data_IF_113362268709
#
_entry.id   IF_113362268709
#
_cell.length_a   1.000
_cell.length_b   1.000
_cell.length_c   1.000
_cell.angle_alpha   90.00
_cell.angle_beta   90.00
_cell.angle_gamma   90.00
#
_symmetry.space_group_name_H-M   'P 1'
#
loop_
_entity.id
_entity.type
_entity.pdbx_description
1 polymer ?
#
# COMPACT_ATOMS: atom_id res chain seq x y z
N UNK A 1 -15.01 -0.18 -10.03
CA UNK A 1 -14.94 -1.54 -8.71
C UNK A 1 -14.14 -0.02 -7.94
N UNK A 2 -12.54 -0.31 -7.83
CA UNK A 2 -11.91 0.57 -7.32
C UNK A 2 -12.37 2.21 -7.35
N UNK A 3 -11.79 2.39 -8.21
CA UNK A 3 -12.56 3.82 -8.80
C UNK A 3 -13.97 4.43 -8.41
N UNK A 4 -14.71 3.47 -8.25
CA UNK A 4 -16.17 3.72 -8.00
C UNK A 4 -16.16 3.39 -6.46
N UNK A 5 -15.24 3.21 -5.78
CA UNK A 5 -14.94 2.89 -4.24
C UNK A 5 -15.84 1.54 -3.85
N UNK A 6 -16.61 0.51 -4.66
CA UNK A 6 -17.12 -0.44 -3.68
C UNK A 6 -15.81 -1.26 -3.66
N UNK A 7 -14.96 -0.89 -2.40
CA UNK A 7 -13.47 -1.81 -1.80
C UNK A 7 -13.69 -2.98 -1.81
N UNK A 8 -15.51 -3.79 -1.51
CA UNK A 8 -15.26 -4.93 -0.95
C UNK A 8 -15.78 -6.06 -1.95
N UNK A 9 -16.16 -5.16 -3.27
CA UNK A 9 -16.26 -6.15 -4.36
C UNK A 9 -15.36 -6.22 -5.21
N UNK A 10 -14.16 -4.81 -5.10
CA UNK A 10 -13.16 -5.35 -5.84
C UNK A 10 -12.33 -5.99 -5.17
N UNK A 11 -12.31 -6.48 -3.54
CA UNK A 11 -11.29 -7.51 -2.85
C UNK A 11 -11.85 -9.29 -3.86
N UNK A 12 -13.32 -9.30 -3.77
CA UNK A 12 -13.61 -10.27 -4.41
C UNK A 12 -13.32 -10.25 -5.64
N UNK A 13 -13.50 -9.60 -6.69
CA UNK A 13 -12.88 -9.86 -7.61
C UNK A 13 -11.21 -9.88 -8.20
N UNK A 14 -10.52 -9.20 -6.91
CA UNK A 14 -9.15 -9.37 -6.67
C UNK A 14 -8.90 -10.83 -6.36
N UNK A 15 -9.34 -11.27 -5.46
CA UNK A 15 -9.26 -13.08 -4.99
C UNK A 15 -9.48 -13.88 -5.72
N UNK A 16 -10.90 -13.55 -7.00
CA UNK A 16 -10.98 -15.19 -7.89
C UNK A 16 -9.36 -14.58 -9.21
N UNK A 17 -8.95 -13.18 -9.10
CA UNK A 17 -7.78 -13.12 -10.13
C UNK A 17 -6.63 -13.99 -9.58
N UNK A 18 -6.52 -13.72 -8.37
CA UNK A 18 -5.42 -14.29 -8.11
C UNK A 18 -5.32 -15.92 -7.72
N UNK A 19 -6.24 -16.90 -8.21
CA UNK A 19 -6.49 -17.88 -8.57
C UNK A 19 -5.52 -18.40 -9.58
N UNK A 20 -5.49 -17.65 -10.69
CA UNK A 20 -4.84 -17.41 -11.86
C UNK A 20 -3.38 -17.30 -12.33
N UNK A 21 -3.10 -15.94 -11.41
CA UNK A 21 -2.15 -15.63 -11.07
C UNK A 21 -1.43 -15.20 -9.86
N UNK A 22 -0.50 -16.38 -9.28
CA UNK A 22 -0.08 -16.11 -7.60
C UNK A 22 0.80 -14.56 -7.99
N UNK A 23 1.38 -14.16 -6.94
CA UNK A 23 2.61 -12.79 -6.62
C UNK A 23 2.06 -11.74 -7.95
N UNK A 24 1.37 -11.26 -8.26
CA UNK A 24 0.44 -10.42 -9.24
C UNK A 24 0.39 -8.80 -8.22
N UNK A 25 1.55 -8.03 -8.57
CA UNK A 25 1.80 -6.71 -7.81
C UNK A 25 0.30 -5.79 -8.20
N UNK A 26 -0.47 -5.92 -9.09
CA UNK A 26 -1.54 -4.76 -9.10
C UNK A 26 -2.74 -5.68 -7.97
N UNK A 27 -2.84 -7.20 -7.94
CA UNK A 27 -3.20 -7.71 -7.17
C UNK A 27 -3.48 -7.27 -5.58
N UNK A 28 -2.06 -7.71 -5.29
CA UNK A 28 -1.44 -7.31 -3.95
C UNK A 28 -1.33 -5.55 -3.69
N UNK A 29 -1.24 -4.92 -4.52
CA UNK A 29 -1.38 -3.53 -4.66
C UNK A 29 -3.04 -2.70 -4.07
N UNK A 30 -3.41 -3.50 -5.03
CA UNK A 30 -4.53 -3.01 -5.15
C UNK A 30 -5.90 -3.43 -4.17
N UNK A 31 -6.11 -4.61 -3.59
CA UNK A 31 -6.05 -5.81 -2.30
C UNK A 31 -5.90 -4.89 -0.83
N UNK A 32 -4.67 -4.23 -0.95
CA UNK A 32 -4.06 -3.23 0.05
C UNK A 32 -4.81 -2.02 0.27
N UNK A 33 -4.50 -1.43 -0.91
CA UNK A 33 -5.36 0.03 -1.07
C UNK A 33 -6.92 -0.47 -0.76
N UNK A 34 -7.58 -1.19 -1.40
CA UNK A 34 -8.95 -1.74 -0.81
C UNK A 34 -9.27 -1.36 1.06
N UNK A 35 -8.20 -2.50 1.25
CA UNK A 35 -8.34 -2.61 2.57
C UNK A 35 -7.64 -1.19 3.39
N UNK A 36 -6.89 -0.77 3.03
CA UNK A 36 -6.63 0.63 3.54
C UNK A 36 -7.95 1.72 3.77
N UNK A 37 -8.73 1.56 2.57
CA UNK A 37 -9.97 2.57 2.42
C UNK A 37 -11.06 1.78 3.09
N UNK A 38 -11.02 1.08 3.27
CA UNK A 38 -12.09 -0.23 4.46
C UNK A 38 -11.89 -0.04 5.96
N UNK A 39 -10.27 0.45 6.31
CA UNK A 39 -9.92 1.40 7.45
C UNK A 39 -9.38 -0.40 7.73
N UNK A 40 -9.59 -1.88 7.40
CA UNK A 40 -8.65 -2.57 7.64
C UNK A 40 -6.99 -2.70 8.31
N UNK A 41 -6.65 -1.82 8.55
CA UNK A 41 -4.98 -1.42 8.14
C UNK A 41 -4.56 -2.87 8.70
N UNK A 42 -4.47 -3.75 9.37
CA UNK A 42 -4.00 -4.72 10.12
C UNK A 42 -4.01 -6.02 8.25
N UNK A 43 -4.84 -5.68 7.58
CA UNK A 43 -5.52 -6.33 6.03
C UNK A 43 -4.20 -5.79 4.99
N UNK A 44 -4.25 -4.16 5.17
CA UNK A 44 -3.72 -3.50 4.27
C UNK A 44 -2.26 -3.97 5.13
N UNK A 45 -1.82 -3.83 6.12
CA UNK A 45 -0.23 -3.83 5.81
C UNK A 45 -0.06 -5.48 5.21
N UNK A 46 -0.80 -6.38 5.39
CA UNK A 46 -0.44 -7.55 5.10
C UNK A 46 0.01 -7.33 3.39
N UNK A 47 -1.04 -6.79 2.76
CA UNK A 47 -0.91 -6.39 1.48
C UNK A 47 0.02 -5.99 0.86
N UNK A 48 -0.11 -4.39 1.17
CA UNK A 48 0.94 -3.92 0.71
C UNK A 48 2.48 -3.97 1.04
N UNK A 49 2.73 -5.22 1.80
CA UNK A 49 3.89 -5.57 1.99
C UNK A 49 4.40 -6.59 1.23
N UNK A 50 3.58 -7.42 0.78
CA UNK A 50 3.89 -8.55 -0.84
C UNK A 50 4.17 -7.36 -1.67
N UNK A 51 3.36 -6.81 -1.96
CA UNK A 51 3.42 -5.91 -3.12
C UNK A 51 4.82 -4.94 -2.78
N UNK A 52 5.12 -4.68 -2.14
CA UNK A 52 6.52 -3.85 -1.78
C UNK A 52 7.76 -4.65 -2.21
N UNK A 53 7.79 -6.16 -1.58
CA UNK A 53 8.55 -7.06 -1.80
C UNK A 53 8.64 -7.42 -3.40
N UNK A 54 7.35 -7.45 -4.00
CA UNK A 54 7.26 -7.78 -5.34
C UNK A 54 8.55 -7.56 -6.53
N UNK A 55 9.35 -8.35 -7.28
CA UNK A 55 10.47 -8.32 -8.15
C UNK A 55 9.79 -7.62 -9.20
N UNK A 56 8.82 -7.37 -9.86
CA UNK A 56 8.23 -5.97 -10.63
C UNK A 56 7.08 -5.11 -9.91
N UNK A 57 7.90 -4.50 -9.17
CA UNK A 57 7.20 -3.45 -8.31
C UNK A 57 6.56 -1.99 -9.06
N UNK A 58 5.93 -2.39 -10.01
CA UNK A 58 5.49 -0.90 -11.04
C UNK A 58 4.31 0.20 -9.84
N UNK A 59 4.49 -0.05 -8.11
CA UNK A 59 4.12 0.49 -7.13
C UNK A 59 4.98 1.20 -6.40
N UNK A 60 6.11 1.13 -6.62
CA UNK A 60 7.28 1.30 -5.50
C UNK A 60 7.12 2.22 -4.49
N UNK A 61 7.08 3.52 -5.34
CA UNK A 61 6.65 5.04 -4.33
C UNK A 61 5.12 4.66 -3.71
N UNK A 62 3.82 4.31 -4.52
CA UNK A 62 2.89 4.64 -4.11
C UNK A 62 2.79 3.52 -2.59
N UNK A 63 3.30 2.10 -3.08
CA UNK A 63 3.62 1.61 -2.03
C UNK A 63 4.18 1.51 -0.55
N UNK A 64 5.37 2.08 -1.03
CA UNK A 64 6.35 2.66 0.41
C UNK A 64 5.50 4.05 1.23
N UNK A 65 4.94 4.71 0.49
CA UNK A 65 3.61 5.33 0.69
C UNK A 65 2.33 5.04 1.56
N UNK A 66 1.62 4.56 0.90
CA UNK A 66 0.67 3.85 1.59
C UNK A 66 0.99 2.74 3.18
N UNK A 67 1.95 1.79 2.67
CA UNK A 67 2.28 1.27 3.68
C UNK A 67 3.15 1.92 4.76
N UNK A 68 3.49 2.79 4.94
CA UNK A 68 4.24 3.94 5.80
C UNK A 68 3.04 4.55 6.63
N UNK A 69 1.80 5.08 5.96
CA UNK A 69 0.58 5.47 6.65
C UNK A 69 0.10 4.58 7.03
N UNK A 70 -0.27 3.19 7.26
CA UNK A 70 -0.65 1.99 7.24
C UNK A 70 -0.08 1.13 8.65
N UNK A 71 1.51 1.81 8.26
CA UNK A 71 2.26 1.75 9.83
C UNK A 71 2.16 2.59 11.07
N UNK A 72 1.81 3.63 10.65
CA UNK A 72 1.12 4.71 11.45
C UNK A 72 0.14 4.52 12.06
N UNK A 73 -1.29 3.62 11.21
CA UNK A 73 -2.46 3.60 12.20
C UNK A 73 -2.46 2.42 12.74
N UNK A 74 -1.39 1.21 13.18
CA UNK A 74 -1.24 0.41 13.39
C UNK A 74 -0.03 0.32 14.62
N UNK A 75 0.51 1.48 14.61
CA UNK A 75 1.69 1.65 15.91
C UNK A 75 3.01 1.19 15.31
N UNK A 76 3.35 0.91 14.05
CA UNK A 76 4.39 0.59 13.79
C UNK A 76 5.46 1.61 13.22
N UNK A 77 5.53 2.70 14.09
CA UNK A 77 6.23 3.69 13.75
C UNK A 77 7.32 4.03 13.28
N UNK A 78 8.03 2.95 14.02
CA UNK A 78 9.77 3.08 12.99
C UNK A 78 9.45 2.66 11.95
N UNK A 79 8.70 1.81 11.64
CA UNK A 79 8.63 1.00 10.17
C UNK A 79 8.24 1.92 9.42
N UNK A 80 7.49 2.90 9.72
CA UNK A 80 6.79 3.75 9.07
C UNK A 80 7.70 5.06 8.75
N UNK A 81 8.36 5.70 9.87
CA UNK A 81 9.16 6.22 9.55
C UNK A 81 10.66 5.74 8.11
N UNK A 82 11.13 4.84 8.79
CA UNK A 82 12.03 3.95 7.35
C UNK A 82 11.22 4.26 5.87
N UNK A 83 9.95 3.98 5.96
CA UNK A 83 9.65 3.89 5.08
C UNK A 83 9.18 5.61 4.13
N UNK A 84 9.19 6.72 4.70
CA UNK A 84 8.60 7.61 4.76
C UNK A 84 10.09 8.78 4.04
N UNK A 85 11.34 8.16 5.10
CA UNK A 85 12.51 8.72 4.35
C UNK A 85 13.06 8.32 2.92
N UNK A 86 12.29 6.95 2.91
CA UNK A 86 12.39 6.30 1.34
C UNK A 86 11.97 7.00 0.34
N UNK A 87 10.62 7.27 0.37
CA UNK A 87 9.51 7.91 -0.82
C UNK A 87 10.08 9.17 -0.60
N UNK A 88 10.69 9.94 0.63
CA UNK A 88 11.45 11.35 0.25
C UNK A 88 12.72 11.67 -0.57
N UNK A 89 13.66 10.63 -0.12
CA UNK A 89 14.69 10.66 -0.95
C UNK A 89 14.84 9.87 -2.50
N UNK A 90 13.70 9.30 -2.69
CA UNK A 90 13.39 8.67 -4.09
C UNK A 90 13.17 10.56 -4.61
N UNK A 91 12.48 11.55 -4.00
CA UNK A 91 12.13 12.99 -4.81
C UNK A 91 10.62 12.64 -6.05
N UNK A 92 10.04 11.37 -5.73
CA UNK A 92 9.22 11.76 -6.84
C UNK A 92 7.46 12.22 -6.55
N UNK A 93 6.40 11.69 -6.81
CA UNK A 93 5.26 12.07 -6.90
C UNK A 93 4.64 12.63 -4.96
N UNK A 94 5.09 11.37 -4.43
CA UNK A 94 4.54 11.36 -3.00
C UNK A 94 6.12 12.11 -2.14
N UNK A 95 6.79 12.30 -2.74
CA UNK A 95 8.28 12.73 -1.58
C UNK A 95 8.07 13.89 -0.76
N UNK A 96 7.31 15.35 -1.26
CA UNK A 96 6.15 16.06 -0.42
C UNK A 96 5.68 15.76 0.41
N UNK A 97 4.95 14.88 0.63
CA UNK A 97 3.44 14.29 1.29
C UNK A 97 4.28 13.58 2.14
N UNK A 98 5.50 12.65 1.78
CA UNK A 98 6.13 12.07 2.85
C UNK A 98 6.53 12.78 3.77
N UNK A 99 7.12 14.07 3.80
CA UNK A 99 7.91 15.02 4.32
C UNK A 99 7.05 15.86 4.94
N UNK A 100 5.89 15.89 4.82
CA UNK A 100 5.11 16.34 5.86
C UNK A 100 3.99 15.58 6.81
N UNK A 101 4.28 13.81 6.43
CA UNK A 101 3.78 13.12 7.27
C UNK A 101 4.93 12.88 8.67
N UNK A 102 6.35 13.07 8.26
CA UNK A 102 7.24 12.96 9.71
C UNK A 102 7.10 13.68 10.20
N UNK A 103 6.54 15.27 10.13
CA UNK A 103 6.78 16.53 10.85
C UNK A 103 5.87 16.33 11.74
N UNK A 104 4.58 15.66 11.85
CA UNK A 104 3.57 16.05 12.39
C UNK A 104 3.49 14.51 13.73
#
# INVERSE_FOLDING_TARGET
MFKQKEYSQCITLLDLISDFSTNDVNCEFYRGMCYYYLQNYEAAYKQLKLSRVNKINVFEEETNFYLSLTCLKTSRDKEAMSLLENVVNNKGFYAKKAQEMMTK
#
